data_IF_988100852871
#
_entry.id   IF_988100852871
#
_cell.length_a   1.000
_cell.length_b   1.000
_cell.length_c   1.000
_cell.angle_alpha   90.00
_cell.angle_beta   90.00
_cell.angle_gamma   90.00
#
_symmetry.space_group_name_H-M   'P 1'
#
loop_
_entity.id
_entity.type
_entity.pdbx_description
1 polymer ?
#
# COMPACT_ATOMS: atom_id res chain seq x y z
N UNK A 1 14.73 -25.67 -7.88
CA UNK A 1 14.31 -24.54 -7.59
C UNK A 1 13.74 -25.49 -6.24
N UNK A 2 13.68 -24.93 -5.64
CA UNK A 2 12.54 -25.33 -3.76
C UNK A 2 11.06 -24.62 -4.01
N UNK A 3 10.34 -25.65 -3.99
CA UNK A 3 8.86 -24.94 -3.84
C UNK A 3 9.04 -24.01 -2.70
N UNK A 4 9.44 -24.64 -1.66
CA UNK A 4 9.45 -23.97 -0.66
C UNK A 4 9.84 -22.40 -0.92
N UNK A 5 11.11 -22.17 -1.38
CA UNK A 5 11.80 -20.92 -1.74
C UNK A 5 10.49 -20.00 -2.04
N UNK A 6 9.94 -20.78 -3.59
CA UNK A 6 8.83 -20.06 -4.48
C UNK A 6 7.95 -20.02 -3.40
N UNK A 7 7.10 -20.40 -3.07
CA UNK A 7 5.96 -20.08 -2.14
C UNK A 7 6.26 -18.91 -1.08
N UNK A 8 7.76 -18.69 -0.64
CA UNK A 8 7.84 -17.99 0.17
C UNK A 8 7.55 -16.52 -0.70
N UNK A 9 8.37 -16.16 -1.74
CA UNK A 9 8.08 -14.87 -2.65
C UNK A 9 6.85 -14.94 -3.01
N UNK A 10 6.17 -15.69 -3.47
CA UNK A 10 4.65 -15.30 -3.85
C UNK A 10 4.05 -15.16 -2.90
N UNK A 11 4.05 -15.80 -1.27
CA UNK A 11 3.38 -15.45 -0.36
C UNK A 11 3.76 -13.64 -0.22
N UNK A 12 4.62 -13.10 0.11
CA UNK A 12 4.92 -12.22 0.21
C UNK A 12 4.35 -11.05 -1.03
N UNK A 13 4.22 -11.45 -2.02
CA UNK A 13 3.46 -10.53 -3.05
C UNK A 13 2.36 -10.82 -3.41
N UNK A 14 1.70 -11.55 -2.82
CA UNK A 14 -0.02 -11.90 -2.63
C UNK A 14 -0.18 -11.55 -1.38
N UNK A 15 0.46 -10.92 -0.55
CA UNK A 15 0.36 -9.98 0.58
C UNK A 15 -0.02 -8.78 0.15
N UNK A 16 1.00 -8.07 -0.50
CA UNK A 16 0.84 -7.27 -1.19
C UNK A 16 0.00 -6.60 -2.03
N UNK A 17 -0.25 -7.63 -3.18
CA UNK A 17 -1.19 -7.06 -3.80
C UNK A 17 -2.97 -7.99 -2.82
N UNK A 18 -3.12 -8.26 -1.93
CA UNK A 18 -4.19 -8.49 -1.77
C UNK A 18 -4.33 -7.22 -0.65
N UNK A 19 -3.42 -6.68 0.60
CA UNK A 19 -3.69 -5.18 0.55
C UNK A 19 -4.47 -4.23 -0.08
N UNK A 20 -3.69 -4.35 -1.63
CA UNK A 20 -3.80 -3.43 -2.71
C UNK A 20 -5.50 -3.18 -2.74
N UNK A 21 -6.27 -4.87 -2.89
CA UNK A 21 -7.33 -4.89 -3.48
C UNK A 21 -8.26 -5.28 -2.64
N UNK A 22 -7.96 -4.94 -1.40
CA UNK A 22 -8.85 -4.37 -0.03
C UNK A 22 -8.62 -3.04 0.08
N UNK A 23 -7.47 -2.14 -0.77
CA UNK A 23 -8.02 -0.64 -0.35
C UNK A 23 -9.17 -0.17 -1.65
N UNK A 24 -8.59 -1.06 -2.65
CA UNK A 24 -9.58 -0.50 -3.63
C UNK A 24 -11.04 -0.85 -3.36
N UNK A 25 -11.61 -1.87 -2.28
CA UNK A 25 -12.54 -1.78 -1.95
C UNK A 25 -13.25 -1.13 -0.31
N UNK A 26 -11.80 -0.08 -0.19
CA UNK A 26 -11.98 0.80 1.14
C UNK A 26 -12.63 0.04 2.21
N UNK A 27 -11.72 -0.86 2.55
CA UNK A 27 -11.88 -2.22 3.93
C UNK A 27 -10.50 -2.01 4.62
N UNK A 28 -10.81 -0.64 5.20
CA UNK A 28 -9.54 -0.68 6.11
C UNK A 28 -9.15 -2.08 6.90
N UNK A 29 -10.17 -2.61 7.28
CA UNK A 29 -10.24 -3.81 7.90
C UNK A 29 -9.50 -4.69 7.77
N UNK A 30 -9.82 -5.01 6.55
CA UNK A 30 -9.08 -6.11 5.23
C UNK A 30 -7.97 -5.64 5.47
N UNK A 31 -7.08 -4.50 5.37
CA UNK A 31 -5.64 -3.56 5.06
C UNK A 31 -5.38 -3.93 6.12
N UNK A 32 -5.57 -3.92 7.12
CA UNK A 32 -4.89 -3.74 8.43
C UNK A 32 -4.53 -5.31 9.12
N UNK A 33 -5.17 -6.20 8.75
CA UNK A 33 -5.08 -7.62 9.22
C UNK A 33 -3.78 -7.90 8.07
N UNK A 34 -3.29 -7.14 7.17
CA UNK A 34 -2.36 -8.04 6.15
C UNK A 34 -1.15 -6.63 7.19
N UNK A 35 -1.30 -5.89 7.72
CA UNK A 35 0.13 -5.24 8.46
C UNK A 35 0.06 -5.80 9.59
N UNK A 36 1.69 -5.65 10.41
CA UNK A 36 2.07 -5.83 11.83
C UNK A 36 1.68 -5.36 12.95
N UNK A 37 1.60 -4.95 13.86
CA UNK A 37 1.61 -4.11 15.10
C UNK A 37 2.28 -3.32 15.03
N UNK A 38 3.29 -3.63 15.22
CA UNK A 38 4.51 -1.86 14.45
C UNK A 38 4.92 -1.79 13.34
N UNK A 39 3.63 -1.73 12.54
CA UNK A 39 3.83 -1.21 10.96
C UNK A 39 4.34 0.07 10.87
N UNK A 40 4.75 0.71 9.87
CA UNK A 40 5.00 1.94 9.63
C UNK A 40 4.50 2.40 7.93
N UNK A 41 3.50 3.65 7.69
CA UNK A 41 3.38 3.89 6.41
C UNK A 41 3.69 5.02 6.50
N UNK A 42 4.59 5.57 5.37
CA UNK A 42 4.89 6.72 4.64
C UNK A 42 4.49 7.19 3.76
N UNK A 43 2.94 7.91 3.59
CA UNK A 43 2.95 8.67 2.47
C UNK A 43 3.69 9.76 1.63
N UNK A 44 2.72 10.06 0.25
CA UNK A 44 3.48 10.70 -0.08
C UNK A 44 3.13 12.59 0.04
N UNK A 45 2.43 12.65 0.98
CA UNK A 45 2.09 14.72 1.45
C UNK A 45 2.31 14.76 2.84
N UNK A 46 2.77 16.17 3.08
CA UNK A 46 3.20 16.88 2.39
C UNK A 46 4.46 16.63 1.44
N UNK A 47 4.35 17.21 0.15
CA UNK A 47 6.00 17.26 -0.34
C UNK A 47 6.77 17.89 0.63
N UNK A 48 7.72 17.55 0.44
CA UNK A 48 9.12 16.56 -0.51
C UNK A 48 9.07 15.67 0.11
N UNK A 49 8.93 15.27 1.30
CA UNK A 49 9.08 13.94 2.47
C UNK A 49 7.73 13.49 2.64
N UNK A 50 6.93 13.72 2.83
CA UNK A 50 5.49 12.98 3.45
C UNK A 50 5.63 13.13 4.66
N UNK A 51 4.23 12.49 5.35
CA UNK A 51 3.95 11.75 6.70
C UNK A 51 4.00 10.51 6.88
N UNK A 52 5.15 10.58 7.81
CA UNK A 52 5.40 8.75 8.49
C UNK A 52 4.11 8.61 9.51
N UNK A 53 3.64 7.48 9.56
CA UNK A 53 2.14 7.35 9.84
C UNK A 53 3.19 5.51 11.53
N UNK A 54 3.38 5.40 12.32
CA UNK A 54 3.91 4.46 12.98
C UNK A 54 2.71 3.99 13.79
N UNK A 55 2.50 2.55 13.97
CA UNK A 55 1.80 1.48 14.76
C UNK A 55 0.42 1.52 14.21
N UNK A 56 -0.55 0.36 14.02
CA UNK A 56 -1.13 0.18 13.62
C UNK A 56 -2.60 1.10 14.07
N UNK A 57 -2.65 1.54 15.49
CA UNK A 57 -3.30 2.42 15.54
C UNK A 57 -3.59 3.88 14.90
N UNK A 58 -2.65 4.42 14.84
CA UNK A 58 -2.04 5.72 13.67
C UNK A 58 -2.32 5.20 12.04
N UNK A 59 -1.82 4.17 11.90
CA UNK A 59 -2.26 3.69 10.39
C UNK A 59 -3.65 3.62 10.21
N UNK A 60 -4.11 2.76 10.89
CA UNK A 60 -5.88 2.52 10.61
C UNK A 60 -6.45 3.93 10.78
N UNK A 61 -5.87 4.72 11.60
CA UNK A 61 -6.72 6.14 11.60
C UNK A 61 -6.50 7.02 10.33
N UNK A 62 -5.50 6.85 9.70
CA UNK A 62 -4.88 7.61 8.38
C UNK A 62 -6.45 7.11 7.07
N UNK A 63 -6.20 6.03 7.16
CA UNK A 63 -6.68 5.10 6.23
C UNK A 63 -8.26 5.29 6.18
N UNK A 64 -9.08 5.53 7.68
CA UNK A 64 -10.04 6.05 8.11
C UNK A 64 -10.88 7.46 7.43
N UNK A 65 -9.76 8.01 7.53
CA UNK A 65 -9.57 9.69 7.18
C UNK A 65 -9.64 9.62 5.56
N UNK A 66 -8.64 8.93 4.98
CA UNK A 66 -8.61 9.09 3.74
C UNK A 66 -9.77 8.58 2.82
N UNK A 67 -9.92 7.46 2.91
CA UNK A 67 -11.14 6.86 2.56
C UNK A 67 -12.54 7.68 2.67
N UNK A 68 -12.82 8.11 3.93
CA UNK A 68 -13.91 9.42 4.32
C UNK A 68 -13.78 10.18 2.93
N UNK A 69 -12.29 11.31 3.08
CA UNK A 69 -12.16 12.48 2.35
C UNK A 69 -12.11 11.92 0.66
N UNK A 70 -11.98 10.68 0.37
CA UNK A 70 -11.83 10.74 -0.91
C UNK A 70 -12.10 8.72 -1.06
N UNK A 71 -13.67 8.79 -1.57
CA UNK A 71 -14.41 8.02 -1.52
C UNK A 71 -14.36 7.68 -3.07
N UNK A 72 -13.75 8.38 -4.22
CA UNK A 72 -13.45 7.49 -5.46
C UNK A 72 -11.80 7.09 -5.24
N UNK A 73 -11.42 7.18 -4.44
CA UNK A 73 -10.07 6.55 -4.66
C UNK A 73 -10.03 5.13 -5.13
N UNK A 74 -8.96 5.34 -6.10
CA UNK A 74 -8.57 3.82 -6.64
C UNK A 74 -7.07 3.76 -7.53
N UNK A 75 -6.59 2.58 -6.86
CA UNK A 75 -5.14 2.09 -7.62
C UNK A 75 -5.43 0.93 -8.29
N UNK A 76 -4.54 1.26 -9.72
CA UNK A 76 -4.47 0.52 -10.66
C UNK A 76 -3.10 -0.38 -10.45
N UNK A 77 -2.74 -1.79 -9.93
CA UNK A 77 -1.29 -1.76 -10.18
C UNK A 77 -1.03 -2.14 -11.55
N UNK A 78 0.30 -1.49 -11.82
CA UNK A 78 1.09 -1.67 -13.16
C UNK A 78 2.22 -2.88 -13.58
N UNK A 79 3.09 -2.61 -12.23
CA UNK A 79 3.58 -4.12 -11.87
C UNK A 79 4.02 -3.83 -10.43
N UNK A 80 4.08 -5.67 -10.25
CA UNK A 80 4.48 -5.81 -8.65
C UNK A 80 5.71 -6.77 -9.01
N UNK A 81 6.61 -7.00 -8.10
CA UNK A 81 7.50 -8.16 -7.99
C UNK A 81 8.33 -7.70 -6.47
N UNK A 82 9.13 -9.08 -5.85
CA UNK A 82 9.82 -9.62 -5.06
C UNK A 82 10.92 -9.08 -5.08
N UNK A 83 12.05 -8.86 -4.35
CA UNK A 83 12.94 -8.98 -4.01
C UNK A 83 13.41 -9.35 -2.46
N UNK A 84 13.89 -10.90 -3.26
CA UNK A 84 13.94 -11.91 -2.06
C UNK A 84 12.76 -12.49 -1.03
N UNK A 85 12.49 -12.52 -0.11
CA UNK A 85 11.18 -12.96 0.73
C UNK A 85 10.59 -12.03 1.81
N UNK A 86 11.12 -10.73 1.57
CA UNK A 86 10.88 -10.26 2.54
C UNK A 86 10.04 -8.46 2.05
N UNK A 87 10.68 -8.46 0.44
CA UNK A 87 10.23 -7.15 0.34
C UNK A 87 10.08 -6.91 -0.87
N UNK A 88 8.85 -6.14 -1.40
CA UNK A 88 8.36 -5.82 -2.37
C UNK A 88 8.28 -4.79 -3.15
N UNK A 89 8.08 -4.13 -4.41
CA UNK A 89 8.25 -3.26 -4.93
C UNK A 89 6.80 -2.92 -5.64
N UNK A 90 5.93 -2.34 -5.47
CA UNK A 90 4.20 -2.09 -6.63
C UNK A 90 4.70 -0.93 -7.00
N UNK A 91 4.45 -0.68 -8.83
CA UNK A 91 4.19 0.51 -9.47
C UNK A 91 3.08 0.18 -9.86
N UNK A 92 2.50 1.86 -9.77
CA UNK A 92 0.82 1.92 -9.15
C UNK A 92 0.51 3.60 -9.96
N UNK A 93 -0.75 3.22 -10.62
CA UNK A 93 -1.35 4.38 -10.60
C UNK A 93 -2.18 4.73 -10.15
N UNK A 94 -2.92 5.75 -9.16
CA UNK A 94 -3.77 6.13 -8.02
C UNK A 94 -4.64 7.19 -8.77
N UNK A 95 -5.99 6.82 -9.19
CA UNK A 95 -7.30 7.67 -9.73
C UNK A 95 -7.77 8.38 -8.89
N UNK A 96 -7.99 9.59 -8.93
CA UNK A 96 -9.25 10.68 -8.27
C UNK A 96 -10.11 11.53 -8.66
N UNK A 97 -11.36 11.27 -8.58
CA UNK A 97 -11.88 12.49 -8.98
C UNK A 97 -12.10 13.69 -8.28
N UNK A 98 -11.91 15.13 -8.23
CA UNK A 98 -12.04 15.81 -7.36
C UNK A 98 -13.86 16.47 -6.93
N UNK A 99 -14.01 17.58 -6.31
CA UNK A 99 -15.16 18.09 -5.93
C UNK A 99 -16.23 18.95 -7.07
N UNK A 100 -15.14 19.16 -8.16
CA UNK A 100 -15.93 19.32 -9.49
C UNK A 100 -16.13 18.33 -10.49
N UNK A 101 -16.01 17.30 -10.54
CA UNK A 101 -16.70 16.32 -11.43
C UNK A 101 -15.31 15.85 -11.87
N UNK A 102 -13.97 16.72 -11.69
CA UNK A 102 -12.85 16.69 -12.73
C UNK A 102 -11.86 15.26 -12.67
N UNK A 103 -11.60 14.50 -13.71
CA UNK A 103 -10.68 13.43 -13.10
C UNK A 103 -9.33 13.82 -13.60
N UNK A 104 -8.13 12.59 -12.23
CA UNK A 104 -7.01 12.94 -12.73
C UNK A 104 -6.64 11.74 -12.02
N UNK A 105 -5.21 11.58 -12.21
CA UNK A 105 -4.14 10.34 -11.73
C UNK A 105 -2.57 11.01 -11.73
N UNK A 106 -1.91 10.08 -10.87
CA UNK A 106 -0.47 10.45 -10.45
C UNK A 106 -0.19 9.03 -10.05
N UNK A 107 1.07 8.44 -10.57
CA UNK A 107 2.05 7.55 -10.72
C UNK A 107 3.00 7.60 -9.46
N UNK A 108 3.21 6.51 -9.24
CA UNK A 108 4.40 6.12 -8.54
C UNK A 108 4.65 4.69 -7.67
N UNK A 109 5.65 4.27 -6.57
CA UNK A 109 6.29 3.24 -6.76
C UNK A 109 5.86 3.39 -4.87
N UNK A 110 5.52 1.95 -4.48
CA UNK A 110 5.70 1.61 -3.15
C UNK A 110 6.91 0.79 -2.78
N UNK A 111 7.57 0.84 -1.76
CA UNK A 111 8.41 -0.02 -1.32
C UNK A 111 7.92 -0.61 0.08
N UNK A 112 7.92 -2.17 0.22
CA UNK A 112 7.21 -3.04 0.89
C UNK A 112 7.96 -3.80 1.72
N UNK A 113 8.04 -3.76 2.94
CA UNK A 113 8.98 -4.57 3.71
C UNK A 113 8.08 -5.49 4.53
N UNK A 114 8.38 -7.01 4.54
CA UNK A 114 7.41 -7.48 5.13
C UNK A 114 8.17 -8.38 6.47
N UNK A 115 7.41 -8.88 7.49
CA UNK A 115 7.82 -9.67 8.61
C UNK A 115 6.98 -10.80 9.18
N UNK A 116 7.27 -11.66 8.87
CA UNK A 116 6.14 -12.81 9.27
C UNK A 116 5.00 -13.18 8.34
N UNK A 117 5.44 -12.63 6.84
CA UNK A 117 4.05 -12.57 6.44
C UNK A 117 3.10 -11.55 6.41
N UNK A 118 3.48 -10.64 7.13
CA UNK A 118 2.63 -9.04 7.76
C UNK A 118 3.54 -8.00 7.21
N UNK A 119 3.08 -7.38 6.46
CA UNK A 119 3.49 -5.88 5.80
C UNK A 119 4.02 -4.84 7.03
N UNK A 120 5.18 -5.00 7.37
CA UNK A 120 5.89 -4.14 8.19
C UNK A 120 6.26 -2.61 8.09
N UNK A 121 6.48 -2.47 6.55
CA UNK A 121 6.89 -1.14 5.72
C UNK A 121 5.76 -0.76 4.55
N UNK A 122 5.74 0.05 4.75
CA UNK A 122 5.02 1.33 3.25
C UNK A 122 5.79 1.83 3.00
N UNK A 123 6.52 2.81 2.06
CA UNK A 123 6.89 3.80 1.64
C UNK A 123 6.75 3.83 0.21
N UNK A 124 5.91 5.12 -0.11
CA UNK A 124 5.32 5.43 -0.86
C UNK A 124 6.27 6.74 -1.70
N UNK A 125 6.49 6.93 -2.75
CA UNK A 125 7.43 7.51 -3.77
C UNK A 125 6.12 7.71 -4.67
N UNK A 126 5.74 9.13 -5.08
CA UNK A 126 5.18 9.69 -5.98
C UNK A 126 6.23 10.12 -7.48
N UNK A 127 5.41 10.05 -8.37
CA UNK A 127 6.08 10.51 -9.71
C UNK A 127 5.62 12.20 -9.50
N UNK A 128 6.85 13.11 -10.06
CA UNK A 128 6.25 14.74 -9.59
C UNK A 128 6.37 14.92 -10.52
#
# INVERSE_FOLDING_TARGET
MSPIRMSKIETALRVVLEFNEAFNRHDVEGMMQLMSDDCVFENTSPAPDGTAYSGKEAVTQFWQDFFRESPQAHIDVEEAFGLGTNRCVMRWKYNWVDAAGKKGHVRGVDVFKLKDGLISEKLSYVKG
#
